data_IF_054813958249
#
_entry.id   IF_054813958249
#
_cell.length_a   1.000
_cell.length_b   1.000
_cell.length_c   1.000
_cell.angle_alpha   90.00
_cell.angle_beta   90.00
_cell.angle_gamma   90.00
#
_symmetry.space_group_name_H-M   'P 1'
#
loop_
_entity.id
_entity.type
_entity.pdbx_description
1 polymer ?
#
# COMPACT_ATOMS: atom_id res chain seq x y z
N UNK A 1 -19.55 -38.42 24.05
CA UNK A 1 -18.51 -36.91 24.07
C UNK A 1 -18.78 -35.87 22.73
N UNK A 2 -20.63 -35.89 22.18
CA UNK A 2 -20.56 -34.86 21.56
C UNK A 2 -20.23 -33.24 21.62
N UNK A 3 -18.67 -32.81 20.88
CA UNK A 3 -18.37 -31.58 21.01
C UNK A 3 -19.34 -30.90 20.08
N UNK A 4 -20.38 -29.97 20.61
CA UNK A 4 -20.54 -28.95 20.08
C UNK A 4 -20.12 -28.20 19.40
N UNK A 5 -19.80 -28.21 18.11
CA UNK A 5 -19.01 -26.65 16.92
C UNK A 5 -19.72 -25.52 17.15
N UNK A 6 -20.22 -25.36 17.85
CA UNK A 6 -20.59 -24.12 17.94
C UNK A 6 -20.28 -23.50 16.89
N UNK A 7 -20.70 -23.11 15.96
CA UNK A 7 -20.22 -21.68 14.45
C UNK A 7 -20.33 -20.36 15.16
N UNK A 8 -19.55 -20.17 15.99
CA UNK A 8 -19.62 -18.94 16.19
C UNK A 8 -19.33 -17.65 14.93
N UNK A 9 -20.74 -17.76 14.56
CA UNK A 9 -20.83 -16.71 13.39
C UNK A 9 -19.79 -15.33 13.52
N UNK A 10 -18.62 -15.50 12.84
CA UNK A 10 -18.03 -14.12 13.29
C UNK A 10 -18.29 -13.04 12.40
N UNK A 11 -19.21 -12.14 12.82
CA UNK A 11 -19.58 -11.16 12.93
C UNK A 11 -18.35 -9.79 12.47
N UNK A 12 -17.94 -9.85 11.32
CA UNK A 12 -16.85 -8.92 10.83
C UNK A 12 -17.15 -7.59 10.92
N UNK A 13 -18.03 -6.81 12.01
CA UNK A 13 -17.72 -5.51 11.85
C UNK A 13 -17.09 -5.12 12.99
N UNK A 14 -16.31 -4.46 12.77
CA UNK A 14 -15.16 -3.50 14.27
C UNK A 14 -16.23 -3.30 14.63
N UNK A 15 -15.59 -2.67 15.88
CA UNK A 15 -16.62 -2.09 17.19
C UNK A 15 -16.36 -0.48 16.34
N UNK A 16 -17.34 0.02 15.19
CA UNK A 16 -17.30 1.31 15.09
C UNK A 16 -17.47 1.48 13.38
N UNK A 17 -18.39 0.51 12.94
CA UNK A 17 -19.14 0.45 11.72
C UNK A 17 -18.19 0.48 10.13
N UNK A 18 -16.97 0.45 10.36
CA UNK A 18 -15.88 0.43 9.12
C UNK A 18 -15.84 -0.63 9.03
N UNK A 19 -15.84 -1.53 7.30
CA UNK A 19 -14.73 -2.43 6.98
C UNK A 19 -13.78 -2.58 6.51
N UNK A 20 -13.09 -3.30 6.23
CA UNK A 20 -11.92 -3.19 6.20
C UNK A 20 -12.09 -3.24 4.59
N UNK A 21 -11.62 -2.19 3.47
CA UNK A 21 -11.56 -2.44 2.16
C UNK A 21 -11.13 -3.85 1.40
N UNK A 22 -11.87 -4.09 0.47
CA UNK A 22 -11.06 -5.18 -0.53
C UNK A 22 -9.97 -4.68 -1.57
N UNK A 23 -9.53 -5.53 -1.92
CA UNK A 23 -8.00 -5.31 -2.71
C UNK A 23 -8.30 -4.36 -3.56
N UNK A 24 -9.80 -4.48 -4.20
CA UNK A 24 -10.62 -3.99 -5.64
C UNK A 24 -10.36 -2.54 -5.44
N UNK A 25 -11.07 -2.06 -4.05
CA UNK A 25 -11.48 -1.18 -3.74
C UNK A 25 -9.86 -0.35 -3.50
N UNK A 26 -8.89 -0.73 -2.68
CA UNK A 26 -7.61 -0.07 -2.93
C UNK A 26 -7.03 0.26 -3.82
N UNK A 27 -7.17 -0.69 -4.64
CA UNK A 27 -6.02 -0.70 -6.19
C UNK A 27 -7.26 0.74 -6.49
N UNK A 28 -8.81 0.90 -6.67
CA UNK A 28 -9.55 1.82 -7.12
C UNK A 28 -9.24 3.54 -6.62
N UNK A 29 -8.89 3.41 -5.30
CA UNK A 29 -8.56 4.31 -4.63
C UNK A 29 -6.89 5.21 -4.91
N UNK A 30 -6.22 4.10 -4.86
CA UNK A 30 -4.86 4.49 -5.55
C UNK A 30 -4.82 5.35 -6.71
N UNK A 31 -5.68 5.23 -7.36
CA UNK A 31 -5.80 5.19 -9.05
C UNK A 31 -4.99 7.11 -9.17
N UNK A 32 -6.02 7.37 -8.68
CA UNK A 32 -5.67 9.39 -8.70
C UNK A 32 -4.65 9.47 -8.35
N UNK A 33 -3.80 9.00 -7.43
CA UNK A 33 -2.37 9.33 -6.71
C UNK A 33 -1.51 8.45 -7.96
N UNK A 34 -1.23 7.30 -8.01
CA UNK A 34 -0.97 7.32 -9.62
C UNK A 34 -0.93 7.74 -10.77
N UNK A 35 -1.90 8.24 -11.25
CA UNK A 35 -1.76 9.02 -12.51
C UNK A 35 -1.25 10.31 -11.70
N UNK A 36 -1.37 10.50 -10.91
CA UNK A 36 -0.62 12.13 -10.75
C UNK A 36 1.16 11.75 -10.68
N UNK A 37 1.31 10.63 -10.01
CA UNK A 37 2.43 9.64 -10.29
C UNK A 37 3.40 9.61 -11.66
N UNK A 38 2.61 9.01 -12.41
CA UNK A 38 3.00 8.83 -13.93
C UNK A 38 3.38 9.74 -14.70
N UNK A 39 2.39 11.55 -14.72
CA UNK A 39 2.54 12.21 -15.36
C UNK A 39 3.33 13.39 -14.62
N UNK A 40 3.38 13.24 -13.12
CA UNK A 40 4.42 14.34 -13.11
C UNK A 40 5.83 13.90 -13.02
N UNK A 41 6.44 12.91 -13.29
CA UNK A 41 7.69 12.72 -13.66
C UNK A 41 8.08 12.82 -14.97
N UNK A 42 7.45 12.67 -16.34
CA UNK A 42 7.92 13.17 -17.54
C UNK A 42 7.50 14.82 -17.47
N UNK A 43 6.42 15.23 -17.24
CA UNK A 43 6.39 16.53 -16.68
C UNK A 43 7.00 17.14 -16.67
N UNK A 44 7.68 17.15 -15.35
CA UNK A 44 9.18 17.34 -14.58
C UNK A 44 9.93 17.29 -15.59
N UNK A 45 10.16 16.38 -16.44
CA UNK A 45 11.07 16.17 -17.13
C UNK A 45 11.30 17.03 -18.47
N UNK A 46 10.10 17.43 -18.86
CA UNK A 46 9.88 18.16 -19.83
C UNK A 46 10.10 19.94 -19.57
N UNK A 47 9.38 20.45 -18.47
CA UNK A 47 9.50 21.76 -17.93
C UNK A 47 10.33 21.93 -17.51
N UNK A 48 11.53 21.42 -16.86
CA UNK A 48 12.81 21.92 -16.21
C UNK A 48 13.68 21.91 -17.75
N UNK A 49 13.94 23.52 -17.84
CA UNK A 49 15.28 23.43 -18.50
C UNK A 49 16.82 22.64 -18.41
N UNK A 50 17.14 22.36 -19.50
CA UNK A 50 18.66 21.57 -19.61
C UNK A 50 19.82 22.28 -18.53
N UNK A 51 19.75 23.63 -18.52
CA UNK A 51 20.73 24.42 -17.59
C UNK A 51 20.31 24.78 -16.15
N UNK A 52 19.36 23.91 -15.51
CA UNK A 52 18.61 24.21 -13.87
C UNK A 52 19.93 23.98 -13.30
N UNK A 53 19.73 24.56 -12.56
CA UNK A 53 20.66 23.87 -11.40
C UNK A 53 20.64 22.49 -10.57
N UNK A 54 21.68 21.59 -10.11
CA UNK A 54 21.27 20.69 -9.21
C UNK A 54 20.06 20.40 -7.80
N UNK A 55 20.17 21.73 -7.78
CA UNK A 55 19.67 22.26 -6.39
C UNK A 55 17.98 22.11 -6.62
N UNK A 56 17.85 22.58 -8.35
CA UNK A 56 16.66 23.11 -8.37
C UNK A 56 15.70 21.51 -9.21
N UNK A 57 16.55 20.54 -9.79
CA UNK A 57 16.03 19.75 -9.94
C UNK A 57 15.78 18.60 -8.33
N UNK A 58 16.11 18.69 -7.77
CA UNK A 58 16.55 17.86 -6.38
C UNK A 58 15.08 19.11 -5.50
N UNK A 59 15.08 20.23 -5.52
CA UNK A 59 13.80 20.61 -5.25
C UNK A 59 12.62 20.09 -5.74
N UNK A 60 12.60 20.50 -6.88
CA UNK A 60 11.01 20.24 -7.78
C UNK A 60 10.79 18.57 -8.16
N UNK A 61 11.98 17.68 -7.56
CA UNK A 61 12.17 16.33 -7.45
C UNK A 61 11.04 16.23 -6.07
N UNK A 62 11.58 16.93 -4.94
CA UNK A 62 10.73 16.86 -3.54
C UNK A 62 9.60 17.68 -3.60
N UNK A 63 9.43 18.35 -4.65
CA UNK A 63 7.91 18.97 -4.45
C UNK A 63 7.00 17.80 -5.07
N UNK A 64 7.32 16.93 -5.95
CA UNK A 64 6.43 16.00 -6.83
C UNK A 64 6.03 15.04 -5.81
N UNK A 65 6.94 14.52 -5.21
CA UNK A 65 6.81 13.54 -3.67
C UNK A 65 5.67 14.29 -2.84
N UNK A 66 6.26 15.60 -2.34
CA UNK A 66 5.41 16.49 -1.38
C UNK A 66 4.07 16.31 -1.89
N UNK A 67 3.22 16.55 -3.19
CA UNK A 67 2.43 16.66 -3.87
C UNK A 67 1.67 15.37 -3.84
N UNK A 68 2.52 13.93 -4.14
CA UNK A 68 2.31 12.83 -4.38
C UNK A 68 1.78 12.33 -2.79
N UNK A 69 2.25 12.42 -1.88
CA UNK A 69 1.79 12.62 -0.48
C UNK A 69 0.76 13.20 -0.10
N UNK A 70 0.55 14.60 -0.12
CA UNK A 70 -0.91 14.87 -0.27
C UNK A 70 -1.61 14.38 -1.15
N UNK A 71 -2.16 14.41 -2.22
CA UNK A 71 -2.68 13.44 -2.93
C UNK A 71 -3.14 11.98 -2.68
N UNK A 72 -2.50 11.49 -1.99
CA UNK A 72 -2.61 10.07 -1.65
C UNK A 72 -3.28 9.88 0.25
N UNK A 73 -2.45 11.50 0.94
CA UNK A 73 -3.26 11.39 2.00
C UNK A 73 -5.19 11.41 1.97
N UNK A 74 -5.09 12.34 0.98
CA UNK A 74 -6.91 12.52 0.87
C UNK A 74 -7.29 11.72 0.06
N UNK A 75 -6.85 11.17 -1.13
CA UNK A 75 -7.28 9.76 -2.23
C UNK A 75 -7.46 8.48 -0.45
N UNK A 76 -7.21 8.60 0.42
CA UNK A 76 -6.75 7.51 1.19
C UNK A 76 -8.58 6.96 2.33
N UNK A 77 -8.79 6.37 1.76
CA UNK A 77 -9.90 6.07 2.49
C UNK A 77 -10.13 5.93 4.12
N UNK A 78 -11.25 6.85 4.74
CA UNK A 78 -11.63 6.90 5.87
C UNK A 78 -11.15 4.85 6.65
N UNK A 79 -10.70 4.62 7.39
CA UNK A 79 -9.59 3.70 7.87
C UNK A 79 -10.56 3.62 9.23
N UNK A 80 -10.68 2.64 9.85
CA UNK A 80 -11.14 2.30 11.58
C UNK A 80 -9.80 2.94 12.12
N UNK A 81 -9.94 3.14 13.27
CA UNK A 81 -8.44 3.98 14.19
C UNK A 81 -7.71 2.50 14.58
N UNK A 82 -6.78 2.90 14.08
CA UNK A 82 -5.47 1.81 14.97
C UNK A 82 -5.25 1.80 16.10
N UNK A 83 -5.29 0.76 17.16
CA UNK A 83 -5.57 0.62 18.26
C UNK A 83 -4.11 0.48 18.55
N UNK A 84 -3.50 1.57 19.06
CA UNK A 84 -2.25 1.46 19.62
C UNK A 84 -1.78 -0.22 20.77
N UNK A 85 -2.85 -0.27 21.56
CA UNK A 85 -2.40 -1.47 22.79
C UNK A 85 -2.16 -2.75 21.96
N UNK A 86 -2.45 -2.82 20.62
CA UNK A 86 -2.03 -4.33 19.81
C UNK A 86 -0.49 -4.01 19.46
N UNK A 87 0.26 -4.46 20.06
CA UNK A 87 1.77 -4.65 19.85
C UNK A 87 1.78 -5.23 18.31
N UNK A 88 2.97 -4.64 18.11
CA UNK A 88 3.82 -4.44 16.54
C UNK A 88 3.75 -6.17 16.54
N UNK A 89 4.70 -7.11 17.08
CA UNK A 89 4.99 -8.45 16.81
C UNK A 89 3.83 -9.41 16.85
N UNK A 90 2.45 -9.04 17.49
CA UNK A 90 1.64 -9.63 17.21
C UNK A 90 0.62 -9.20 15.49
N UNK A 91 0.06 -8.28 15.54
CA UNK A 91 0.03 -8.50 14.02
C UNK A 91 0.17 -8.54 12.54
N UNK A 92 2.58 -8.42 13.02
CA UNK A 92 3.10 -8.93 12.11
C UNK A 92 2.89 -10.68 12.16
N UNK A 93 2.84 -11.34 12.75
CA UNK A 93 2.93 -12.35 13.14
C UNK A 93 1.64 -12.70 12.80
N UNK A 94 0.40 -12.36 12.91
CA UNK A 94 -1.20 -12.46 11.73
C UNK A 94 -0.83 -12.60 10.55
N UNK A 95 0.23 -11.48 9.97
CA UNK A 95 0.35 -11.56 8.74
C UNK A 95 1.26 -12.25 7.71
N UNK A 96 2.85 -13.23 8.95
CA UNK A 96 3.11 -13.76 8.19
C UNK A 96 2.51 -15.71 8.55
N UNK A 97 1.63 -15.54 9.01
CA UNK A 97 0.90 -16.75 9.54
C UNK A 97 0.00 -17.11 7.96
N UNK A 98 -1.05 -16.16 8.08
CA UNK A 98 -1.71 -15.96 7.02
C UNK A 98 -1.53 -17.03 5.54
N UNK A 99 -0.46 -16.27 5.05
CA UNK A 99 -0.14 -17.34 3.40
C UNK A 99 0.36 -19.07 3.99
N UNK A 100 1.02 -19.30 5.02
CA UNK A 100 0.56 -20.57 5.47
C UNK A 100 -0.25 -21.61 6.04
N UNK A 101 -1.19 -21.02 6.72
CA UNK A 101 -1.89 -21.47 7.69
C UNK A 101 -3.41 -20.94 6.91
N UNK A 102 -3.81 -20.11 6.34
CA UNK A 102 -5.20 -19.70 6.15
C UNK A 102 -6.05 -18.98 7.06
N UNK A 103 -5.05 -19.17 8.28
CA UNK A 103 -6.21 -18.54 9.56
C UNK A 103 -6.07 -17.15 9.60
N UNK A 104 -7.27 -16.71 9.84
CA UNK A 104 -7.41 -15.31 10.61
C UNK A 104 -7.41 -15.20 12.16
N UNK A 105 -6.95 -14.10 12.77
CA UNK A 105 -6.67 -14.09 14.31
C UNK A 105 -8.43 -13.92 14.43
N UNK A 106 -8.57 -14.52 16.12
CA UNK A 106 -9.23 -14.64 16.86
C UNK A 106 -9.79 -13.42 17.38
N UNK A 107 -8.95 -13.24 17.56
CA UNK A 107 -8.90 -11.13 18.52
C UNK A 107 -9.48 -10.55 17.05
N UNK A 108 -10.41 -9.86 17.56
CA UNK A 108 -10.57 -8.62 16.50
C UNK A 108 -9.77 -7.16 16.41
N UNK A 109 -9.47 -7.10 18.07
CA UNK A 109 -8.31 -5.73 17.72
C UNK A 109 -7.08 -6.20 16.26
N UNK A 110 -6.21 -7.63 16.91
CA UNK A 110 -5.62 -7.86 16.11
C UNK A 110 -5.43 -8.06 14.45
N UNK A 111 -6.62 -8.64 14.31
CA UNK A 111 -7.40 -8.50 12.89
C UNK A 111 -7.39 -7.22 12.54
N UNK A 112 -8.42 -6.24 13.06
CA UNK A 112 -8.35 -4.86 12.58
C UNK A 112 -6.79 -4.48 12.38
N UNK A 113 -5.79 -4.52 13.44
CA UNK A 113 -4.56 -3.96 13.02
C UNK A 113 -3.88 -4.66 11.89
N UNK A 114 -3.98 -5.80 11.60
CA UNK A 114 -3.15 -6.83 10.70
C UNK A 114 -4.05 -5.99 9.05
N UNK A 115 -4.84 -6.21 9.32
CA UNK A 115 -5.91 -5.48 7.68
C UNK A 115 -5.63 -4.31 7.50
N UNK A 116 -5.49 -3.27 8.38
CA UNK A 116 -5.09 -1.41 8.00
C UNK A 116 -3.14 -2.12 7.50
N UNK A 117 -2.73 -2.76 8.24
CA UNK A 117 -1.45 -2.94 8.31
C UNK A 117 -1.29 -3.16 6.36
N UNK A 118 -2.10 -4.48 6.16
CA UNK A 118 -1.82 -4.68 4.99
C UNK A 118 -2.66 -4.26 3.71
N UNK A 119 -3.34 -2.98 4.07
CA UNK A 119 -4.02 -2.37 3.36
C UNK A 119 -3.07 -1.63 2.60
N UNK A 120 -2.60 -0.80 3.90
CA UNK A 120 -1.36 -0.02 3.65
C UNK A 120 -0.07 -0.28 2.99
N UNK A 121 0.16 -1.55 2.93
CA UNK A 121 1.32 -2.38 2.23
C UNK A 121 0.58 -2.31 0.46
N UNK A 122 -0.61 -2.35 0.17
CA UNK A 122 -0.63 -2.79 -0.82
C UNK A 122 -1.03 -1.20 -1.52
N UNK A 123 -1.87 -0.50 -1.06
CA UNK A 123 -1.75 0.74 -1.50
C UNK A 123 -0.10 1.22 -2.18
N UNK A 124 0.39 1.05 -0.81
CA UNK A 124 2.23 1.60 -1.15
C UNK A 124 2.50 0.73 -2.39
N UNK A 125 2.31 -0.04 -2.51
CA UNK A 125 2.60 -1.15 -3.98
C UNK A 125 2.42 -0.14 -4.72
N UNK A 126 0.90 0.02 -4.89
CA UNK A 126 0.34 0.53 -5.97
C UNK A 126 0.95 1.67 -6.69
N UNK A 127 0.73 2.71 -5.69
CA UNK A 127 1.92 4.40 -5.61
C UNK A 127 2.94 4.01 -6.08
N UNK A 128 3.87 3.11 -5.62
CA UNK A 128 5.65 2.97 -5.74
C UNK A 128 5.77 2.44 -7.43
N UNK A 129 4.77 1.10 -7.96
CA UNK A 129 4.57 0.87 -9.18
C UNK A 129 4.77 1.91 -10.52
N UNK A 130 3.40 3.06 -9.73
CA UNK A 130 3.24 4.28 -10.54
C UNK A 130 4.60 5.10 -10.62
N UNK A 131 5.42 5.40 -9.50
CA UNK A 131 6.34 6.10 -9.20
C UNK A 131 7.39 5.12 -9.98
N UNK A 132 7.53 4.35 -10.29
CA UNK A 132 8.63 3.68 -11.65
C UNK A 132 8.32 3.91 -12.39
N UNK A 133 7.14 3.71 -13.00
CA UNK A 133 6.64 4.07 -14.08
C UNK A 133 6.81 5.55 -14.02
N UNK A 134 6.55 6.27 -13.93
CA UNK A 134 6.69 7.54 -14.38
C UNK A 134 7.95 8.19 -14.49
N UNK A 135 8.85 7.14 -13.11
CA UNK A 135 10.42 7.78 -13.63
C UNK A 135 10.92 7.20 -14.89
N UNK A 136 10.68 5.81 -14.84
CA UNK A 136 11.06 5.63 -16.37
C UNK A 136 10.29 6.09 -17.63
N UNK A 137 9.17 6.45 -17.73
CA UNK A 137 9.05 7.78 -18.89
C UNK A 137 9.65 9.03 -18.54
N UNK A 138 10.25 9.24 -17.41
CA UNK A 138 10.69 10.59 -17.06
C UNK A 138 12.03 10.41 -18.15
N UNK A 139 12.48 9.18 -17.76
CA UNK A 139 13.38 8.85 -18.67
C UNK A 139 13.96 8.60 -20.14
N UNK A 140 12.59 8.16 -20.59
CA UNK A 140 12.68 8.23 -22.12
C UNK A 140 12.55 10.11 -22.53
N UNK A 141 12.15 10.93 -21.67
CA UNK A 141 11.71 12.35 -22.02
C UNK A 141 12.93 12.61 -22.41
N UNK A 142 14.09 12.46 -21.37
CA UNK A 142 15.14 13.00 -20.68
C UNK A 142 16.29 12.01 -20.30
N UNK A 143 17.20 11.63 -21.47
CA UNK A 143 18.06 9.85 -20.61
C UNK A 143 19.35 11.04 -20.05
N UNK A 144 19.49 12.16 -19.97
CA UNK A 144 20.49 13.12 -19.60
C UNK A 144 20.55 12.97 -18.31
N UNK A 145 19.39 12.96 -17.69
CA UNK A 145 19.16 13.26 -15.80
C UNK A 145 19.38 11.43 -15.40
N UNK A 146 20.49 11.53 -14.21
CA UNK A 146 20.05 9.87 -13.76
C UNK A 146 19.12 9.73 -12.99
N UNK A 147 18.02 9.75 -13.89
CA UNK A 147 16.85 8.65 -13.23
C UNK A 147 16.94 6.98 -12.85
N UNK A 148 18.03 6.67 -13.82
CA UNK A 148 18.29 5.61 -13.66
C UNK A 148 18.53 5.30 -12.18
N UNK A 149 20.11 5.81 -11.62
CA UNK A 149 20.10 5.51 -10.44
C UNK A 149 18.99 5.72 -9.36
N UNK A 150 17.93 6.61 -9.31
CA UNK A 150 16.93 6.92 -8.60
C UNK A 150 16.02 5.83 -8.86
N UNK A 151 16.11 5.06 -9.80
CA UNK A 151 14.77 4.14 -10.38
C UNK A 151 15.38 2.67 -9.72
N UNK A 152 16.51 2.76 -9.91
CA UNK A 152 17.44 1.33 -9.23
C UNK A 152 17.30 1.39 -7.59
N UNK A 153 17.38 2.14 -7.20
CA UNK A 153 16.98 2.38 -5.70
C UNK A 153 15.35 2.64 -5.20
N UNK A 154 14.58 2.96 -6.37
CA UNK A 154 13.18 2.18 -6.28
C UNK A 154 13.19 1.26 -6.37
N UNK A 155 13.36 0.35 -7.07
CA UNK A 155 13.44 -1.27 -7.74
C UNK A 155 14.16 -1.70 -6.56
N UNK A 156 15.03 -1.47 -6.01
CA UNK A 156 15.77 -2.10 -4.62
C UNK A 156 14.46 -2.15 -3.74
N UNK A 157 13.98 -0.74 -3.09
CA UNK A 157 12.69 -0.61 -2.25
C UNK A 157 11.24 -1.90 -2.78
N UNK A 158 11.51 -2.18 -3.55
CA UNK A 158 10.20 -2.70 -4.21
C UNK A 158 10.76 -4.33 -4.15
N UNK A 159 11.57 -4.66 -4.60
CA UNK A 159 12.23 -6.27 -4.18
C UNK A 159 12.29 -6.63 -2.84
N UNK A 160 12.39 -5.53 -2.25
CA UNK A 160 13.18 -5.90 -0.79
C UNK A 160 11.47 -5.99 0.09
N UNK A 161 10.80 -5.36 -0.55
CA UNK A 161 9.09 -5.13 -0.46
C UNK A 161 8.36 -6.54 -0.82
N UNK A 162 8.51 -7.14 -1.60
CA UNK A 162 8.02 -8.53 -2.07
C UNK A 162 7.61 -9.60 -1.49
N UNK A 163 7.80 -9.77 -0.72
CA UNK A 163 7.61 -10.66 0.82
C UNK A 163 6.59 -10.35 1.49
N UNK A 164 6.51 -8.81 2.02
CA UNK A 164 5.61 -8.25 3.35
C UNK A 164 4.44 -8.07 1.83
N UNK A 165 4.08 -7.55 0.85
CA UNK A 165 3.50 -7.31 -0.20
C UNK A 165 2.62 -8.70 -0.46
N UNK A 166 3.23 -9.90 -0.82
CA UNK A 166 2.64 -11.44 -0.81
C UNK A 166 2.01 -11.58 -0.03
N UNK A 167 2.50 -11.31 1.83
CA UNK A 167 1.44 -11.82 2.96
C UNK A 167 0.60 -10.98 3.25
N UNK A 168 0.87 -9.21 2.97
CA UNK A 168 -0.90 -8.42 3.19
C UNK A 168 -1.38 -9.03 2.13
N UNK A 169 -1.37 -9.24 0.81
CA UNK A 169 -2.14 -9.99 -0.28
C UNK A 169 -3.07 -10.95 0.15
N UNK A 170 -2.31 -11.99 0.53
CA UNK A 170 -2.71 -13.59 1.04
C UNK A 170 -3.58 -13.17 2.38
N UNK A 171 -3.17 -12.60 3.15
CA UNK A 171 -4.62 -12.26 4.44
C UNK A 171 -5.25 -11.64 3.87
N UNK A 172 -5.46 -10.20 3.14
CA UNK A 172 -6.86 -10.14 2.77
C UNK A 172 -7.37 -10.62 2.29
N UNK A 173 -7.29 -11.65 1.01
CA UNK A 173 -7.98 -12.50 0.44
C UNK A 173 -8.54 -13.65 1.47
N UNK A 174 -7.80 -13.98 2.84
CA UNK A 174 -8.15 -15.06 3.12
C UNK A 174 -9.49 -14.35 4.00
N UNK A 175 -8.96 -12.73 4.64
CA UNK A 175 -9.99 -11.93 4.82
C UNK A 175 -11.54 -11.96 4.80
N UNK A 176 -11.50 -11.82 3.64
CA UNK A 176 -12.55 -11.77 2.60
C UNK A 176 -13.01 -13.04 1.81
N UNK A 177 -12.49 -14.13 2.07
CA UNK A 177 -12.82 -15.32 1.68
C UNK A 177 -14.28 -15.95 2.77
N UNK A 178 -13.53 -15.93 4.12
CA UNK A 178 -14.06 -16.41 5.29
C UNK A 178 -15.76 -15.26 5.51
N UNK A 179 -15.79 -14.03 4.71
CA UNK A 179 -16.80 -13.02 4.90
C UNK A 179 -17.89 -13.65 3.50
N UNK A 180 -17.53 -14.75 3.02
CA UNK A 180 -18.82 -14.63 1.57
C UNK A 180 -19.55 -16.06 2.29
N UNK A 181 -18.91 -17.11 3.43
CA UNK A 181 -19.28 -18.17 3.48
C UNK A 181 -20.62 -18.48 4.22
N UNK A 182 -20.66 -16.88 5.07
CA UNK A 182 -21.86 -16.79 6.06
C UNK A 182 -23.08 -16.07 5.67
#
# INVERSE_FOLDING_TARGET
>A
VDVDAGAVGCDIRPAGGLSIPTVGQLIRRALPTSAVAVISFPALAWFLPDAAPELLWFLATLAVFGLLMLVHYFAQAPRPRFNKKVSRVRWQGALSSAPKFRIVPSDPDVRTAAGLAACAIVEGLVVMVAVLLGMFLGELVRPEFPWVLASCGALGVAIGSAFRIRRAWCYLHVLHAGSRSD
#
